data_IF_962615342942
#
_entry.id   IF_962615342942
#
_cell.length_a   1.000
_cell.length_b   1.000
_cell.length_c   1.000
_cell.angle_alpha   90.00
_cell.angle_beta   90.00
_cell.angle_gamma   90.00
#
_symmetry.space_group_name_H-M   'P 1'
#
loop_
_entity.id
_entity.type
_entity.pdbx_description
1 polymer ?
#
# COMPACT_ATOMS: atom_id res chain seq x y z
N UNK A 1 -40.10 12.99 -5.14
CA UNK A 1 -39.76 11.60 -4.63
C UNK A 1 -38.47 11.11 -5.72
N UNK A 2 -38.58 10.93 -7.22
CA UNK A 2 -37.87 11.06 -7.70
C UNK A 2 -36.19 11.99 -8.38
N UNK A 3 -36.86 13.57 -8.13
CA UNK A 3 -35.72 14.43 -8.01
C UNK A 3 -35.07 14.15 -6.92
N UNK A 4 -35.33 14.12 -5.66
CA UNK A 4 -35.16 14.11 -4.46
C UNK A 4 -33.55 13.08 -4.27
N UNK A 5 -34.16 11.85 -4.91
CA UNK A 5 -33.52 10.46 -5.18
C UNK A 5 -31.97 10.68 -6.49
N UNK A 6 -32.52 11.69 -7.23
CA UNK A 6 -31.43 12.10 -7.85
C UNK A 6 -30.38 13.27 -7.76
N UNK A 7 -30.84 13.60 -6.92
CA UNK A 7 -30.05 15.02 -6.07
C UNK A 7 -28.94 14.63 -4.91
N UNK A 8 -29.76 13.70 -4.59
CA UNK A 8 -28.80 13.14 -3.03
C UNK A 8 -28.22 11.73 -3.66
N UNK A 9 -27.93 11.36 -4.34
CA UNK A 9 -26.99 10.63 -5.46
C UNK A 9 -25.57 11.28 -6.14
N UNK A 10 -25.50 12.21 -6.33
CA UNK A 10 -24.64 13.60 -6.46
C UNK A 10 -24.09 13.61 -5.53
N UNK A 11 -22.70 13.15 -5.20
CA UNK A 11 -21.44 13.37 -4.78
C UNK A 11 -20.49 14.96 -5.96
N UNK A 12 -20.85 15.65 -5.51
CA UNK A 12 -20.63 16.59 -6.05
C UNK A 12 -19.30 16.85 -6.50
N UNK A 13 -18.69 15.97 -6.19
CA UNK A 13 -16.92 15.91 -6.47
C UNK A 13 -16.98 14.74 -7.61
N UNK A 14 -16.09 15.20 -8.58
CA UNK A 14 -15.38 13.80 -9.21
C UNK A 14 -15.22 12.39 -8.14
N UNK A 15 -15.17 11.64 -7.99
CA UNK A 15 -14.89 10.79 -6.67
C UNK A 15 -13.25 10.72 -7.04
N UNK A 16 -12.75 11.01 -6.20
CA UNK A 16 -11.08 10.49 -6.42
C UNK A 16 -11.11 9.05 -5.82
N UNK A 17 -9.90 8.63 -6.42
CA UNK A 17 -9.70 7.12 -6.45
C UNK A 17 -8.45 6.86 -5.75
N UNK A 18 -8.37 6.04 -4.65
CA UNK A 18 -6.96 6.01 -3.69
C UNK A 18 -7.03 4.64 -4.24
N UNK A 19 -5.65 3.56 -4.77
CA UNK A 19 -5.82 2.05 -4.80
C UNK A 19 -4.90 1.78 -3.51
N UNK A 20 -5.30 1.17 -2.93
CA UNK A 20 -3.85 0.08 -1.83
C UNK A 20 -4.35 -1.41 -2.10
N UNK A 21 -3.46 -2.08 -2.53
CA UNK A 21 -3.14 -3.38 -2.24
C UNK A 21 -2.04 -4.32 -1.94
N UNK A 22 -2.65 -5.07 -1.06
CA UNK A 22 -1.84 -6.16 -0.51
C UNK A 22 -1.28 -7.35 -1.25
N UNK A 23 -0.58 -8.08 -1.25
CA UNK A 23 -0.47 -9.25 -2.21
C UNK A 23 -0.76 -9.65 -3.97
N UNK A 24 -1.47 -10.21 -4.00
CA UNK A 24 -2.22 -10.48 -4.93
C UNK A 24 -3.44 -9.03 -5.28
N UNK A 25 -3.61 -8.41 -4.08
CA UNK A 25 -4.54 -7.42 -4.56
C UNK A 25 -3.95 -6.44 -4.90
N UNK A 26 -2.59 -6.29 -4.43
CA UNK A 26 -1.48 -5.28 -4.96
C UNK A 26 -1.25 -5.16 -6.58
N UNK A 27 -1.07 -6.59 -6.94
CA UNK A 27 -1.08 -6.75 -8.64
C UNK A 27 -2.37 -6.42 -9.50
N UNK A 28 -3.70 -6.66 -8.79
CA UNK A 28 -5.25 -6.22 -9.13
C UNK A 28 -4.92 -4.82 -9.06
N UNK A 29 -4.57 -3.92 -8.07
CA UNK A 29 -4.70 -2.59 -8.08
C UNK A 29 -3.04 -1.61 -9.22
N UNK A 30 -2.09 -2.36 -9.16
CA UNK A 30 -1.21 -1.67 -10.50
C UNK A 30 -1.95 -2.18 -11.59
N UNK A 31 -2.43 -3.40 -11.50
CA UNK A 31 -3.29 -3.12 -13.16
C UNK A 31 -4.46 -2.61 -13.49
N UNK A 32 -5.35 -1.85 -12.46
CA UNK A 32 -6.33 -1.31 -13.14
C UNK A 32 -5.95 0.00 -13.28
N UNK A 33 -4.72 0.25 -12.13
CA UNK A 33 -4.41 2.18 -12.23
C UNK A 33 -3.48 2.04 -13.58
N UNK A 34 -2.96 1.20 -14.15
CA UNK A 34 -2.46 0.92 -15.23
C UNK A 34 -3.51 1.23 -16.49
N UNK A 35 -4.19 0.41 -16.58
CA UNK A 35 -5.49 0.73 -17.18
C UNK A 35 -6.80 1.32 -17.37
N UNK A 36 -6.62 2.15 -16.44
CA UNK A 36 -7.96 2.96 -15.83
C UNK A 36 -9.19 3.38 -16.75
N UNK A 37 -8.56 4.06 -17.86
CA UNK A 37 -9.50 4.22 -19.42
C UNK A 37 -10.32 2.91 -19.74
N UNK A 38 -9.26 1.80 -20.19
CA UNK A 38 -10.06 0.58 -20.63
C UNK A 38 -11.15 0.20 -19.75
N UNK A 39 -10.89 -0.20 -18.21
CA UNK A 39 -12.15 -0.58 -17.56
C UNK A 39 -12.61 0.38 -16.87
N UNK A 40 -12.53 1.76 -17.86
CA UNK A 40 -13.66 3.18 -17.27
C UNK A 40 -14.18 3.42 -15.73
N UNK A 41 -13.13 3.50 -15.03
CA UNK A 41 -13.11 3.82 -13.26
C UNK A 41 -12.67 5.47 -13.67
N UNK A 42 -12.72 5.71 -12.42
CA UNK A 42 -12.04 7.05 -11.96
C UNK A 42 -10.64 6.81 -12.08
N UNK A 43 -9.62 7.89 -12.76
CA UNK A 43 -8.27 7.59 -12.58
C UNK A 43 -7.54 7.90 -11.39
N UNK A 44 -6.46 6.92 -10.79
CA UNK A 44 -6.70 6.95 -9.63
C UNK A 44 -5.16 7.88 -9.53
N UNK A 45 -5.69 8.26 -8.27
CA UNK A 45 -4.36 9.43 -7.94
C UNK A 45 -3.92 8.79 -6.94
N UNK A 46 -3.51 7.75 -6.33
CA UNK A 46 -2.64 7.45 -5.66
C UNK A 46 -2.73 5.53 -5.92
N UNK A 47 -1.52 5.05 -5.47
CA UNK A 47 -0.91 3.80 -5.57
C UNK A 47 -0.72 3.09 -4.32
N UNK A 48 -0.88 2.31 -3.93
CA UNK A 48 -0.25 1.43 -2.66
C UNK A 48 -0.18 0.32 -2.42
N UNK A 49 1.27 -0.04 -2.40
CA UNK A 49 1.47 -1.48 -3.16
C UNK A 49 2.21 -2.09 -1.54
N UNK A 50 1.51 -3.28 -0.88
CA UNK A 50 1.86 -3.68 0.23
C UNK A 50 2.38 -5.25 0.25
N UNK A 51 3.69 -5.46 -0.04
CA UNK A 51 4.52 -6.89 -0.55
C UNK A 51 3.28 -7.31 -1.71
N UNK A 52 3.63 -6.29 -2.58
CA UNK A 52 2.89 -7.03 -4.12
C UNK A 52 3.17 -8.23 -4.96
N UNK A 53 2.43 -9.01 -5.24
CA UNK A 53 3.37 -10.09 -6.30
C UNK A 53 2.03 -11.49 -6.42
N UNK A 54 2.41 -11.94 -7.72
CA UNK A 54 1.14 -13.02 -7.85
C UNK A 54 1.72 -14.36 -6.95
N UNK A 55 2.77 -14.59 -6.72
CA UNK A 55 3.48 -15.79 -6.58
C UNK A 55 3.78 -16.77 -7.52
N UNK A 56 3.45 -17.79 -7.30
CA UNK A 56 2.86 -18.80 -8.80
C UNK A 56 2.20 -18.36 -9.49
N UNK A 57 0.98 -17.40 -9.33
CA UNK A 57 0.16 -17.01 -10.02
C UNK A 57 0.53 -16.40 -11.58
N UNK A 58 0.01 -16.01 -12.61
CA UNK A 58 0.39 -15.50 -14.03
C UNK A 58 -0.40 -14.69 -14.16
N UNK A 59 -1.89 -14.42 -13.68
CA UNK A 59 -2.70 -14.00 -13.78
C UNK A 59 -2.80 -11.90 -13.86
N UNK A 60 -3.24 -11.51 -14.10
CA UNK A 60 -3.20 -9.89 -13.56
C UNK A 60 -2.12 -9.42 -13.95
N UNK A 61 -0.56 -10.13 -14.37
CA UNK A 61 0.19 -9.36 -14.68
C UNK A 61 0.74 -8.65 -15.76
N UNK A 62 0.39 -7.74 -16.13
CA UNK A 62 1.03 -6.67 -17.06
C UNK A 62 2.31 -6.91 -17.53
N UNK A 63 3.06 -6.29 -18.69
CA UNK A 63 4.29 -7.06 -19.17
C UNK A 63 5.13 -5.78 -19.23
N UNK A 64 4.61 -4.54 -18.69
CA UNK A 64 4.73 -3.32 -18.28
C UNK A 64 3.86 -2.50 -17.33
N UNK A 65 4.34 -1.44 -17.03
CA UNK A 65 3.35 -0.73 -16.15
C UNK A 65 3.45 1.20 -16.59
N UNK A 66 3.65 1.33 -17.98
CA UNK A 66 3.75 2.22 -18.63
C UNK A 66 2.87 3.41 -18.67
N UNK A 67 1.75 2.38 -18.67
CA UNK A 67 0.24 3.25 -18.76
C UNK A 67 0.08 4.20 -17.39
N UNK A 68 0.29 3.51 -16.28
CA UNK A 68 0.16 4.33 -15.09
C UNK A 68 0.18 6.23 -15.40
N UNK A 69 -0.29 6.63 -14.45
CA UNK A 69 -0.34 8.37 -14.94
C UNK A 69 0.65 8.81 -14.14
N UNK A 70 1.61 9.94 -15.23
CA UNK A 70 2.99 10.78 -14.43
C UNK A 70 2.95 11.07 -12.79
N UNK A 71 1.12 11.36 -13.00
CA UNK A 71 1.00 12.24 -11.41
C UNK A 71 0.61 11.68 -10.69
N UNK A 72 0.41 10.13 -10.77
CA UNK A 72 0.19 9.32 -9.39
C UNK A 72 0.81 9.24 -8.35
N UNK A 73 0.19 9.34 -7.15
CA UNK A 73 1.49 8.96 -6.21
C UNK A 73 0.93 7.77 -5.93
N UNK A 74 2.68 7.29 -6.14
CA UNK A 74 3.10 5.55 -5.92
C UNK A 74 3.71 5.27 -4.59
N UNK A 75 3.76 4.22 -4.21
CA UNK A 75 4.48 3.99 -2.96
C UNK A 75 4.54 2.60 -3.15
N UNK A 76 5.27 2.36 -3.20
CA UNK A 76 5.93 0.34 -3.24
C UNK A 76 6.81 0.03 -1.60
N UNK A 77 5.73 -0.52 -1.00
CA UNK A 77 6.48 -1.34 0.19
C UNK A 77 6.68 -3.01 0.65
N UNK A 78 7.83 -3.07 0.25
CA UNK A 78 7.99 -5.26 0.51
C UNK A 78 8.89 -5.36 1.87
N UNK A 79 8.67 -6.43 1.79
CA UNK A 79 9.56 -6.88 3.10
C UNK A 79 10.38 -7.75 3.32
N UNK A 80 11.54 -7.67 4.09
CA UNK A 80 12.87 -8.48 3.42
C UNK A 80 12.84 -9.79 3.95
N UNK A 81 11.51 -10.50 4.77
CA UNK A 81 11.58 -11.85 4.97
C UNK A 81 10.13 -12.56 3.90
N UNK A 82 9.63 -11.49 3.36
CA UNK A 82 8.96 -12.35 1.94
C UNK A 82 9.24 -12.83 1.18
N UNK A 83 8.94 -14.81 1.73
CA UNK A 83 9.42 -15.52 0.91
C UNK A 83 8.10 -16.35 -0.28
N UNK A 84 7.05 -15.55 -0.03
CA UNK A 84 5.91 -16.15 -0.92
C UNK A 84 5.64 -15.22 -2.48
N UNK A 85 6.02 -13.94 -2.35
CA UNK A 85 6.19 -12.85 -3.20
C UNK A 85 7.39 -12.26 -3.53
N UNK A 86 8.18 -12.04 -2.23
CA UNK A 86 9.25 -11.57 -2.74
C UNK A 86 9.00 -9.70 -3.33
N UNK A 87 10.14 -9.54 -3.70
CA UNK A 87 10.33 -8.15 -4.25
C UNK A 87 10.30 -8.63 -5.88
N UNK A 88 10.07 -9.07 -6.60
CA UNK A 88 10.39 -9.63 -7.98
C UNK A 88 9.17 -8.73 -8.54
N UNK A 89 8.11 -8.42 -8.02
CA UNK A 89 6.69 -7.90 -8.46
C UNK A 89 6.87 -6.20 -8.30
N UNK A 90 6.86 -5.92 -7.16
CA UNK A 90 7.46 -4.42 -6.65
C UNK A 90 8.71 -3.83 -7.41
N UNK A 91 9.72 -4.79 -7.75
CA UNK A 91 10.84 -4.20 -8.08
C UNK A 91 10.68 -4.12 -10.06
N UNK A 92 9.42 -4.76 -10.41
CA UNK A 92 8.71 -4.91 -12.09
C UNK A 92 8.65 -3.59 -12.28
N UNK A 93 7.45 -3.44 -10.96
CA UNK A 93 6.62 -2.20 -11.59
C UNK A 93 7.30 -0.63 -11.05
N UNK A 94 8.28 -0.69 -10.38
CA UNK A 94 9.53 0.51 -10.00
C UNK A 94 10.90 0.81 -11.48
N UNK A 95 10.51 -0.12 -12.04
CA UNK A 95 11.73 0.02 -13.36
C UNK A 95 10.95 -0.10 -14.75
N UNK A 96 9.81 -0.27 -14.35
CA UNK A 96 9.18 -0.16 -16.11
C UNK A 96 8.05 1.25 -15.45
N UNK A 97 7.18 1.57 -14.53
CA UNK A 97 6.63 3.00 -14.68
C UNK A 97 7.72 3.92 -14.03
N UNK A 98 8.09 4.41 -15.34
CA UNK A 98 9.32 5.20 -15.01
C UNK A 98 8.42 6.87 -15.01
N UNK A 99 7.97 7.08 -16.19
CA UNK A 99 7.21 8.38 -15.79
C UNK A 99 6.76 8.74 -14.73
N UNK A 100 6.24 8.06 -13.76
CA UNK A 100 5.31 8.38 -12.30
C UNK A 100 6.56 9.22 -11.52
N UNK A 101 5.96 10.50 -11.37
CA UNK A 101 6.92 11.64 -10.77
C UNK A 101 7.06 10.78 -9.73
N UNK A 102 6.04 10.95 -8.78
CA UNK A 102 6.03 10.73 -7.29
C UNK A 102 5.81 9.52 -6.68
N UNK A 103 7.14 8.83 -6.63
CA UNK A 103 7.20 7.49 -6.14
C UNK A 103 8.40 7.26 -4.93
N UNK A 104 8.16 6.16 -4.17
CA UNK A 104 8.76 5.67 -3.15
C UNK A 104 8.82 4.31 -3.03
N UNK A 105 10.41 3.48 -3.22
CA UNK A 105 10.50 2.25 -2.79
C UNK A 105 10.81 1.88 -1.52
N UNK A 106 10.50 1.12 -0.84
CA UNK A 106 10.17 0.98 0.85
C UNK A 106 10.55 -1.10 0.79
N UNK A 107 11.58 -0.67 1.88
CA UNK A 107 11.71 -2.32 2.38
C UNK A 107 11.42 -2.19 4.04
N UNK A 108 10.41 -2.49 4.24
CA UNK A 108 10.49 -3.26 5.45
C UNK A 108 11.35 -4.08 6.04
N UNK A 109 11.81 -4.04 7.39
CA UNK A 109 13.32 -4.98 7.86
C UNK A 109 12.33 -5.64 8.91
N UNK A 110 13.02 -6.73 9.65
CA UNK A 110 12.71 -7.47 11.02
C UNK A 110 13.23 -6.52 11.94
N UNK A 111 12.17 -6.41 13.46
CA UNK A 111 13.40 -5.99 14.46
C UNK A 111 12.24 -6.90 15.72
N UNK A 112 13.13 -6.65 16.26
CA UNK A 112 12.79 -7.33 18.31
C UNK A 112 12.78 -6.59 19.41
N UNK A 113 12.01 -6.68 20.27
CA UNK A 113 12.84 -6.18 21.52
C UNK A 113 11.63 -6.85 22.43
N UNK A 114 12.38 -7.69 23.17
CA UNK A 114 11.75 -8.60 24.37
C UNK A 114 10.50 -9.55 23.71
N UNK A 115 9.45 -9.69 24.07
CA UNK A 115 8.65 -10.04 23.71
C UNK A 115 7.76 -9.49 22.82
N UNK A 116 7.77 -8.12 21.85
CA UNK A 116 7.37 -7.50 21.08
C UNK A 116 8.51 -7.65 19.58
N UNK A 117 7.53 -8.17 18.72
CA UNK A 117 9.02 -7.77 17.10
C UNK A 117 7.66 -7.50 15.87
N UNK A 118 8.40 -6.83 14.92
CA UNK A 118 7.89 -7.06 13.66
C UNK A 118 8.39 -7.91 13.27
N UNK A 119 7.71 -8.74 12.38
CA UNK A 119 8.71 -9.83 11.20
C UNK A 119 9.10 -9.90 10.13
N UNK A 120 8.85 -8.83 9.06
CA UNK A 120 8.95 -8.67 7.63
C UNK A 120 8.81 -9.91 7.25
N UNK A 121 7.75 -10.62 7.00
CA UNK A 121 6.92 -11.91 6.87
C UNK A 121 5.91 -11.18 5.27
N UNK A 122 5.22 -11.86 4.63
CA UNK A 122 4.46 -11.66 3.74
C UNK A 122 2.99 -11.18 4.18
N UNK A 123 2.88 -11.96 5.64
CA UNK A 123 1.38 -11.15 6.76
C UNK A 123 1.53 -10.17 7.31
N UNK A 124 3.08 -9.46 7.29
CA UNK A 124 2.84 -9.03 8.30
C UNK A 124 2.22 -7.34 8.25
N UNK A 125 1.76 -7.43 6.57
CA UNK A 125 0.82 -6.18 6.44
C UNK A 125 -0.82 -6.72 6.82
N UNK A 126 -0.66 -7.43 7.70
CA UNK A 126 -2.56 -7.72 8.29
C UNK A 126 -2.59 -7.04 9.84
N UNK A 127 -3.26 -6.14 9.19
CA UNK A 127 -3.27 -5.13 10.76
C UNK A 127 -5.56 -5.73 10.58
N UNK A 128 -5.42 -6.50 11.98
CA UNK A 128 -6.91 -7.54 11.98
C UNK A 128 -7.86 -5.99 12.49
N UNK A 129 -9.20 -5.70 12.15
CA UNK A 129 -10.05 -4.88 12.84
C UNK A 129 -11.63 -5.59 12.63
N UNK A 130 -12.01 -6.13 13.29
CA UNK A 130 -13.44 -6.81 14.20
C UNK A 130 -14.40 -6.13 13.45
N UNK A 131 -14.37 -4.92 13.52
CA UNK A 131 -15.64 -4.46 13.20
C UNK A 131 -16.06 -4.45 11.99
N UNK A 132 -14.55 -4.79 11.17
CA UNK A 132 -15.08 -4.76 9.46
C UNK A 132 -15.00 -6.19 8.96
N UNK A 133 -15.10 -7.21 10.34
CA UNK A 133 -15.23 -8.69 10.01
C UNK A 133 -17.10 -8.77 9.45
N UNK A 134 -17.00 -9.41 8.95
CA UNK A 134 -18.24 -10.10 7.83
C UNK A 134 -18.88 -11.22 8.28
N UNK A 135 -17.86 -12.02 8.71
CA UNK A 135 -18.18 -13.28 9.58
C UNK A 135 -18.12 -14.45 8.73
N UNK A 136 -18.00 -13.96 7.37
CA UNK A 136 -17.65 -15.18 6.60
C UNK A 136 -15.78 -15.41 6.64
N UNK A 137 -15.60 -16.88 6.26
CA UNK A 137 -14.65 -17.64 6.38
C UNK A 137 -13.98 -18.14 5.31
N UNK A 138 -12.95 -17.43 4.56
CA UNK A 138 -12.34 -18.65 3.47
C UNK A 138 -10.96 -18.39 4.15
N UNK A 139 -9.63 -19.30 3.82
CA UNK A 139 -8.74 -19.69 3.45
C UNK A 139 -7.79 -18.21 4.10
N UNK A 140 -8.02 -16.94 3.36
CA UNK A 140 -7.15 -15.73 3.77
C UNK A 140 -7.44 -15.06 5.21
N UNK A 141 -8.94 -15.02 5.32
CA UNK A 141 -9.24 -14.79 6.76
C UNK A 141 -9.07 -15.14 7.86
N UNK A 142 -9.00 -17.01 7.46
CA UNK A 142 -8.86 -17.91 8.91
C UNK A 142 -6.86 -17.48 8.90
N UNK A 143 -6.30 -17.27 8.11
CA UNK A 143 -4.79 -16.91 7.87
C UNK A 143 -4.67 -15.47 8.96
N UNK A 144 -5.43 -14.57 8.00
CA UNK A 144 -5.49 -13.22 9.07
C UNK A 144 -5.85 -13.44 10.93
N UNK A 145 -6.83 -14.28 11.14
CA UNK A 145 -7.52 -14.43 12.31
C UNK A 145 -6.13 -15.10 12.98
N UNK A 146 -5.14 -15.85 12.56
CA UNK A 146 -4.00 -16.58 12.84
C UNK A 146 -3.08 -15.69 13.30
N UNK A 147 -2.74 -14.85 12.49
CA UNK A 147 -1.63 -14.15 12.43
C UNK A 147 -1.35 -12.94 12.29
N UNK A 148 -2.34 -11.96 11.90
CA UNK A 148 -2.09 -10.85 11.69
C UNK A 148 -2.47 -10.25 13.42
N UNK A 149 -1.59 -8.72 13.16
CA UNK A 149 -1.23 -8.32 14.32
C UNK A 149 -1.69 -6.65 14.01
N UNK A 150 -2.08 -5.73 14.76
CA UNK A 150 -1.73 -4.97 14.66
C UNK A 150 -0.56 -3.80 15.81
N UNK A 151 -0.10 -3.45 15.52
CA UNK A 151 1.70 -3.43 16.18
C UNK A 151 2.35 -1.35 15.40
N UNK A 152 2.79 -1.35 16.03
CA UNK A 152 3.85 0.31 15.20
C UNK A 152 4.14 0.11 13.81
N UNK A 153 4.17 -0.85 13.06
CA UNK A 153 4.42 -0.80 11.87
C UNK A 153 3.10 -0.42 10.81
N UNK A 154 2.36 -0.89 11.72
CA UNK A 154 0.69 -0.60 11.02
C UNK A 154 0.37 0.98 10.93
N UNK A 155 0.57 1.57 12.06
CA UNK A 155 0.09 2.74 12.63
C UNK A 155 1.27 4.01 11.72
N UNK A 156 2.54 3.98 11.95
CA UNK A 156 3.68 4.45 11.78
C UNK A 156 3.93 4.30 10.64
N UNK A 157 4.26 2.96 10.06
CA UNK A 157 4.34 2.65 8.48
C UNK A 157 3.06 2.72 7.44
N UNK A 158 2.28 1.52 7.66
CA UNK A 158 0.91 1.02 6.57
C UNK A 158 0.42 2.54 6.36
N UNK A 159 -0.47 2.93 7.51
CA UNK A 159 -1.70 3.74 7.17
C UNK A 159 -0.80 5.27 7.53
N UNK A 160 0.01 5.53 7.92
CA UNK A 160 0.86 6.57 7.95
C UNK A 160 1.27 7.07 6.53
N UNK A 161 2.08 6.36 5.86
CA UNK A 161 1.98 6.27 4.58
C UNK A 161 1.08 6.58 3.77
N UNK A 162 -0.23 5.62 3.59
CA UNK A 162 -1.46 6.07 2.76
C UNK A 162 -1.60 7.23 3.08
N UNK A 163 -2.26 7.88 4.60
CA UNK A 163 -2.71 9.23 4.71
C UNK A 163 -1.75 9.78 4.30
N UNK A 164 -0.56 10.01 4.16
CA UNK A 164 0.39 10.87 3.38
C UNK A 164 0.13 10.82 2.14
N UNK A 165 -0.10 10.09 1.29
CA UNK A 165 -0.38 10.01 -0.34
C UNK A 165 -1.82 10.51 -0.30
N UNK A 166 -2.67 10.20 0.33
CA UNK A 166 -3.82 11.03 0.01
C UNK A 166 -3.82 12.35 -0.01
N UNK A 167 -3.46 13.06 1.51
CA UNK A 167 -3.33 14.26 1.60
C UNK A 167 -2.03 14.85 0.61
N UNK A 168 -1.07 14.39 -0.01
CA UNK A 168 -0.21 14.95 -1.15
C UNK A 168 -0.94 14.58 -2.77
N UNK A 169 -1.93 13.89 -2.52
CA UNK A 169 -2.83 13.57 -4.07
C UNK A 169 -4.16 14.78 -3.92
N UNK A 170 -4.09 14.94 -2.91
CA UNK A 170 -6.10 16.15 -3.07
C UNK A 170 -5.73 17.19 -2.33
N UNK A 171 -4.12 17.46 -1.75
CA UNK A 171 -4.11 19.13 -0.89
C UNK A 171 -2.90 19.24 -1.24
N UNK A 172 -2.21 18.69 -2.09
CA UNK A 172 -0.38 18.90 -2.20
C UNK A 172 0.14 18.79 -0.47
N UNK A 173 -0.57 18.31 0.21
CA UNK A 173 0.32 18.57 1.91
C UNK A 173 0.94 17.09 2.44
N UNK A 174 1.68 17.23 3.44
CA UNK A 174 1.44 15.71 3.77
C UNK A 174 2.90 14.71 2.55
N UNK A 175 3.21 15.34 1.64
CA UNK A 175 4.24 14.46 0.46
C UNK A 175 5.19 13.99 1.36
N UNK A 176 5.89 14.53 2.27
CA UNK A 176 7.55 14.12 2.79
C UNK A 176 6.92 12.53 4.23
N UNK A 177 5.66 12.42 4.27
CA UNK A 177 5.36 11.89 5.15
C UNK A 177 5.38 10.14 3.98
N UNK A 178 5.20 10.48 3.04
CA UNK A 178 5.39 8.93 1.61
C UNK A 178 6.09 9.46 0.75
N UNK A 179 6.86 10.54 0.48
CA UNK A 179 8.12 10.53 -0.46
C UNK A 179 9.31 11.50 -0.05
N UNK A 180 9.00 11.90 1.20
CA UNK A 180 10.15 12.53 2.04
C UNK A 180 11.65 11.40 1.62
N UNK A 181 11.80 10.56 1.90
CA UNK A 181 12.84 9.92 2.42
C UNK A 181 13.89 10.01 3.49
N UNK A 182 13.07 10.69 4.50
CA UNK A 182 13.51 11.28 5.87
C UNK A 182 12.94 10.31 6.84
N UNK A 183 13.32 10.44 8.11
CA UNK A 183 12.78 9.94 9.43
C UNK A 183 11.22 10.09 9.40
N UNK A 184 10.68 11.24 8.81
CA UNK A 184 9.14 11.46 8.64
C UNK A 184 8.05 10.06 8.12
N UNK A 185 9.30 9.92 6.98
CA UNK A 185 8.36 8.56 6.01
C UNK A 185 9.04 7.28 6.71
N UNK A 186 10.23 7.28 7.00
CA UNK A 186 10.87 5.69 7.46
C UNK A 186 10.82 5.25 9.06
N UNK A 187 10.39 6.69 10.16
CA UNK A 187 10.64 6.09 11.32
C UNK A 187 9.21 5.77 11.48
N UNK A 188 9.17 3.97 12.32
CA UNK A 188 7.90 3.37 13.03
C UNK A 188 8.09 4.00 14.28
N UNK A 189 8.48 4.50 14.80
CA UNK A 189 8.61 4.73 16.42
C UNK A 189 9.65 4.89 17.22
N UNK A 190 9.77 4.31 18.49
CA UNK A 190 9.97 3.69 19.58
C UNK A 190 9.39 2.42 19.88
N UNK A 191 10.77 0.99 20.61
CA UNK A 191 10.61 0.50 21.28
C UNK A 191 10.01 0.99 23.07
N UNK A 192 11.19 1.60 23.06
CA UNK A 192 11.14 2.54 24.26
C UNK A 192 11.35 3.92 23.97
N UNK A 193 11.80 4.31 24.79
CA UNK A 193 11.97 6.16 25.20
C UNK A 193 13.77 6.38 24.44
N UNK A 194 14.19 5.60 24.48
CA UNK A 194 15.72 5.37 24.19
C UNK A 194 15.98 4.31 22.93
N UNK A 195 15.33 3.45 22.19
CA UNK A 195 15.43 2.39 21.39
C UNK A 195 14.58 2.66 20.44
N UNK A 196 14.72 2.93 18.97
CA UNK A 196 14.39 3.31 17.69
C UNK A 196 13.79 1.82 17.19
N UNK A 197 12.86 1.61 16.79
CA UNK A 197 12.65 0.44 15.83
C UNK A 197 13.29 0.75 14.61
N UNK A 198 13.86 -0.14 13.98
CA UNK A 198 14.86 -0.17 12.93
C UNK A 198 13.52 0.53 11.68
N UNK A 199 14.27 1.67 11.24
CA UNK A 199 13.51 2.15 9.90
C UNK A 199 13.08 1.49 8.57
N UNK A 200 12.00 1.93 7.97
CA UNK A 200 11.71 1.44 6.43
C UNK A 200 12.94 1.69 5.72
N UNK A 201 13.66 1.07 5.16
CA UNK A 201 14.62 1.09 4.22
C UNK A 201 14.60 1.80 2.74
N UNK A 202 14.92 2.97 2.43
CA UNK A 202 14.62 3.56 1.00
C UNK A 202 15.58 2.89 0.24
N UNK A 203 15.01 2.20 -0.87
CA UNK A 203 15.41 1.58 -2.32
C UNK A 203 15.53 2.71 -3.39
N UNK A 204 16.65 3.21 -3.64
CA UNK A 204 17.22 4.01 -4.45
C UNK A 204 16.64 3.45 -6.25
N UNK A 205 16.21 4.07 -7.44
CA UNK A 205 16.09 4.11 -8.62
C UNK A 205 17.70 3.59 -9.50
#
# INVERSE_FOLDING_TARGET
>A
IDQLVKDSLLLDADPTLHMIGHSYGGVISAGLTNDWEEYEIPKPQSLFLCSPGSGPLKGGLLDDYEGIDPETKMVILVNANDYVVGEVFGKKIFESATQVQSTSYLRQVPDAYQDKYISAYHNECYSLDMSFDTGMRNGTVKRGLMMGRTNELDLNGYWKIFDGMISCAEESQDCELAFGGTDQQTSLGLWTEERPIKPLVHIAR
#
